data_IF_129697029943
#
_entry.id   IF_129697029943
#
_cell.length_a   1.000
_cell.length_b   1.000
_cell.length_c   1.000
_cell.angle_alpha   90.00
_cell.angle_beta   90.00
_cell.angle_gamma   90.00
#
_symmetry.space_group_name_H-M   'P 1'
#
loop_
_entity.id
_entity.type
_entity.pdbx_description
1 polymer ?
#
# COMPACT_ATOMS: atom_id res chain seq x y z
N UNK A 1 -14.76 1.40 -7.75
CA UNK A 1 -14.03 2.13 -8.59
C UNK A 1 -13.42 0.14 -9.04
N UNK A 2 -13.23 0.30 -10.34
CA UNK A 2 -12.09 -0.81 -10.72
C UNK A 2 -11.04 -0.39 -10.70
N UNK A 3 -10.09 -0.88 -10.32
CA UNK A 3 -8.48 -0.55 -10.80
C UNK A 3 -8.56 -1.63 -11.71
N UNK A 4 -7.46 -0.32 -12.64
CA UNK A 4 -7.15 -1.00 -14.21
C UNK A 4 -6.16 -2.53 -13.75
N UNK A 5 -6.65 -3.39 -15.15
CA UNK A 5 -6.69 -4.39 -14.76
C UNK A 5 -5.10 -4.68 -15.21
N UNK A 6 -4.31 -3.88 -16.22
CA UNK A 6 -2.75 -3.38 -16.18
C UNK A 6 -1.97 -3.26 -14.93
N UNK A 7 -2.73 -2.76 -13.89
CA UNK A 7 -2.09 -2.33 -13.03
C UNK A 7 -1.66 -3.50 -11.60
N UNK A 8 -3.05 -3.88 -12.07
CA UNK A 8 -2.96 -5.28 -10.69
C UNK A 8 -2.32 -6.26 -11.18
N UNK A 9 -2.04 -6.58 -12.63
CA UNK A 9 -0.89 -7.89 -13.01
C UNK A 9 0.52 -7.28 -13.32
N UNK A 10 0.73 -5.79 -13.40
CA UNK A 10 2.11 -5.19 -13.11
C UNK A 10 2.65 -5.01 -11.68
N UNK A 11 2.04 -4.82 -10.57
CA UNK A 11 2.62 -4.80 -9.40
C UNK A 11 2.36 -6.26 -8.48
N UNK A 12 3.65 -5.96 -8.19
CA UNK A 12 4.68 -7.30 -7.46
C UNK A 12 4.65 -7.02 -5.66
N UNK A 13 4.39 -7.57 -4.55
CA UNK A 13 4.89 -7.64 -3.79
C UNK A 13 6.46 -8.25 -3.53
N UNK A 14 7.01 -7.72 -2.33
CA UNK A 14 8.68 -8.04 -1.73
C UNK A 14 8.45 -9.49 -1.81
N UNK A 15 7.38 -10.71 -2.07
CA UNK A 15 7.57 -11.83 -2.10
C UNK A 15 7.31 -12.20 -3.80
N UNK A 16 7.01 -11.71 -4.42
CA UNK A 16 6.56 -11.80 -5.68
C UNK A 16 5.54 -12.71 -6.46
N UNK A 17 4.22 -12.00 -5.20
CA UNK A 17 2.78 -11.95 -5.99
C UNK A 17 2.45 -10.91 -6.22
N UNK A 18 1.74 -11.20 -7.43
CA UNK A 18 0.81 -9.99 -8.50
C UNK A 18 -0.33 -9.98 -7.10
N UNK A 19 -0.66 -8.20 -7.59
CA UNK A 19 -1.81 -7.78 -6.73
C UNK A 19 -2.83 -8.13 -7.14
N UNK A 20 -2.90 -8.79 -8.39
CA UNK A 20 -4.74 -9.07 -8.78
C UNK A 20 -4.70 -10.55 -8.16
N UNK A 21 -4.00 -12.01 -8.33
CA UNK A 21 -4.01 -12.70 -7.54
C UNK A 21 -4.24 -13.08 -5.66
N UNK A 22 -3.86 -11.88 -5.53
CA UNK A 22 -3.79 -11.66 -4.08
C UNK A 22 -5.03 -10.93 -3.92
N UNK A 23 -5.57 -10.22 -4.52
CA UNK A 23 -7.28 -9.48 -4.34
C UNK A 23 -8.47 -10.71 -4.72
N UNK A 24 -7.84 -11.69 -5.89
CA UNK A 24 -8.93 -12.73 -5.55
C UNK A 24 -8.95 -13.75 -4.54
N UNK A 25 -8.20 -14.27 -4.14
CA UNK A 25 -7.87 -14.64 -3.24
C UNK A 25 -8.59 -14.06 -1.54
N UNK A 26 -8.23 -13.09 -1.54
CA UNK A 26 -8.45 -12.55 -0.34
C UNK A 26 -8.89 -10.82 -0.06
N UNK A 27 -9.59 -10.30 0.56
CA UNK A 27 -10.10 -9.22 0.81
C UNK A 27 -8.64 -8.33 1.61
N UNK A 28 -8.60 -7.56 0.31
CA UNK A 28 -6.62 -6.86 0.53
C UNK A 28 -6.81 -5.15 1.59
N UNK A 29 -6.79 -5.20 2.65
CA UNK A 29 -6.04 -3.78 2.68
C UNK A 29 -4.60 -3.37 2.23
N UNK A 30 -5.02 -2.28 0.93
CA UNK A 30 -3.80 -1.76 1.04
C UNK A 30 -3.20 -0.26 1.54
N UNK A 31 -2.48 -0.16 2.25
CA UNK A 31 -2.00 0.51 3.41
C UNK A 31 -0.78 1.20 2.83
N UNK A 32 -0.98 2.98 2.10
CA UNK A 32 0.00 3.62 1.66
C UNK A 32 0.22 4.86 3.09
N UNK A 33 1.66 3.77 3.43
CA UNK A 33 2.69 4.62 4.51
C UNK A 33 3.26 5.73 4.16
N UNK A 34 3.47 6.85 5.11
CA UNK A 34 3.63 8.11 4.76
C UNK A 34 5.15 7.87 4.73
N UNK A 35 6.44 8.73 5.58
CA UNK A 35 7.62 8.67 5.16
C UNK A 35 7.94 7.47 6.97
N UNK A 36 9.16 6.78 5.89
CA UNK A 36 9.55 5.87 7.30
C UNK A 36 10.29 7.00 8.37
N UNK A 37 9.63 6.34 9.56
CA UNK A 37 10.66 6.88 10.92
C UNK A 37 9.46 8.66 11.62
N UNK A 38 8.37 9.05 10.78
CA UNK A 38 7.65 9.83 11.16
C UNK A 38 6.89 9.18 11.78
N UNK A 39 6.19 10.23 13.24
CA UNK A 39 5.49 9.76 14.36
C UNK A 39 4.23 9.17 13.63
N UNK A 40 3.37 9.65 12.94
CA UNK A 40 2.21 8.90 12.58
C UNK A 40 2.26 7.74 11.63
N UNK A 41 3.66 7.29 11.03
CA UNK A 41 3.47 5.77 10.56
C UNK A 41 4.30 4.80 11.49
N UNK A 42 4.91 5.43 12.23
CA UNK A 42 5.10 4.33 13.57
C UNK A 42 3.85 4.02 14.12
N UNK A 43 3.06 5.34 14.50
CA UNK A 43 1.42 4.64 14.93
C UNK A 43 1.24 3.89 14.18
N UNK A 44 0.83 4.03 12.90
CA UNK A 44 0.07 3.48 12.65
C UNK A 44 0.10 1.95 11.91
N UNK A 45 1.76 1.77 12.28
CA UNK A 45 2.27 0.54 12.10
C UNK A 45 1.83 -0.43 13.72
N UNK A 46 1.95 0.30 14.44
CA UNK A 46 1.91 -0.28 16.08
C UNK A 46 0.43 -0.35 16.07
N UNK A 47 -0.41 0.11 15.47
CA UNK A 47 -1.95 -0.17 15.33
C UNK A 47 -2.27 -1.22 14.66
N UNK A 48 -1.82 -1.49 13.65
CA UNK A 48 -1.42 -2.85 12.55
C UNK A 48 -1.31 -4.30 13.00
N UNK A 49 -0.13 -3.78 14.23
CA UNK A 49 0.19 -4.93 15.11
C UNK A 49 -0.61 -5.32 15.79
N UNK A 50 -1.30 -4.54 16.34
CA UNK A 50 -2.60 -4.98 17.51
C UNK A 50 -3.64 -5.04 16.77
N UNK A 51 -4.15 -5.36 15.78
CA UNK A 51 -5.08 -5.20 15.01
C UNK A 51 -5.17 -6.75 14.01
N UNK A 52 -4.23 -6.86 13.60
CA UNK A 52 -3.61 -7.97 12.84
C UNK A 52 -4.50 -9.41 12.84
N UNK A 53 -4.62 -10.35 14.21
CA UNK A 53 -5.47 -11.10 14.42
C UNK A 53 -6.51 -11.46 13.98
N UNK A 54 -7.15 -9.92 14.35
CA UNK A 54 -8.23 -9.91 14.28
C UNK A 54 -8.94 -9.71 12.36
N UNK A 55 -8.30 -9.11 11.61
CA UNK A 55 -8.20 -8.95 9.93
C UNK A 55 -7.90 -10.22 9.77
N UNK A 56 -7.01 -10.93 9.96
CA UNK A 56 -6.30 -12.03 9.48
C UNK A 56 -7.77 -13.35 9.88
N UNK A 57 -8.30 -13.18 10.92
CA UNK A 57 -9.51 -14.04 11.10
C UNK A 57 -10.72 -13.60 10.25
N UNK A 58 -10.53 -12.72 9.54
CA UNK A 58 -11.31 -11.97 8.51
C UNK A 58 -11.05 -12.24 7.22
N UNK A 59 -10.01 -12.92 6.75
CA UNK A 59 -9.32 -13.35 5.69
C UNK A 59 -9.40 -11.94 4.83
N UNK A 60 -8.91 -11.15 5.95
CA UNK A 60 -8.15 -9.80 5.32
C UNK A 60 -6.52 -9.48 5.24
N UNK A 61 -6.24 -9.81 4.01
CA UNK A 61 -4.35 -8.94 3.87
C UNK A 61 -3.97 -8.09 3.88
N UNK A 62 -3.14 -7.75 4.85
CA UNK A 62 -2.18 -6.38 4.73
C UNK A 62 -1.07 -6.21 3.52
N UNK A 63 -1.43 -5.55 2.79
CA UNK A 63 0.04 -4.93 2.05
C UNK A 63 0.17 -3.65 2.55
N UNK A 64 1.32 -3.14 2.68
CA UNK A 64 1.84 -2.23 2.67
C UNK A 64 2.65 -1.66 1.50
N UNK A 65 2.45 -0.15 1.45
CA UNK A 65 3.27 0.52 0.21
C UNK A 65 3.94 1.71 0.52
N UNK A 66 5.31 1.67 0.60
CA UNK A 66 6.08 2.82 0.97
C UNK A 66 7.12 3.33 -0.13
N UNK A 67 8.17 4.45 0.04
CA UNK A 67 8.54 5.18 -0.96
C UNK A 67 10.06 4.67 -0.71
N UNK A 68 10.47 3.65 -0.25
CA UNK A 68 12.19 2.75 -0.22
C UNK A 68 12.43 2.24 -0.81
N UNK A 69 13.63 1.44 -1.36
CA UNK A 69 13.78 0.43 -1.60
C UNK A 69 13.14 -0.50 -0.81
N UNK A 70 12.89 -1.71 -1.74
CA UNK A 70 12.49 -3.12 -1.04
C UNK A 70 12.98 -3.42 0.19
N UNK A 71 14.93 -3.77 0.35
CA UNK A 71 15.34 -4.01 1.39
C UNK A 71 15.23 -3.34 3.01
N UNK A 72 14.79 -1.73 2.38
CA UNK A 72 14.85 -0.79 3.25
C UNK A 72 13.71 -1.43 4.01
N UNK A 73 12.47 -1.47 3.36
CA UNK A 73 11.01 -2.03 3.77
C UNK A 73 11.29 -3.10 4.38
N UNK A 74 11.68 -4.31 3.91
CA UNK A 74 11.74 -5.59 4.72
C UNK A 74 12.55 -5.23 6.33
N UNK A 75 13.42 -4.42 6.06
CA UNK A 75 13.93 -4.51 7.73
C UNK A 75 12.85 -3.39 8.64
N UNK A 76 12.46 -2.37 7.98
CA UNK A 76 11.46 -1.45 8.55
C UNK A 76 10.17 -2.42 8.97
N UNK A 77 9.62 -3.31 8.39
CA UNK A 77 8.83 -3.80 9.02
C UNK A 77 8.96 -5.22 9.80
N UNK A 78 9.95 -5.68 9.94
CA UNK A 78 10.63 -6.25 10.31
C UNK A 78 11.03 -5.68 12.12
N UNK A 79 10.92 -4.63 12.09
CA UNK A 79 11.37 -3.44 13.72
C UNK A 79 10.03 -3.80 14.25
N UNK A 80 9.11 -3.91 13.25
CA UNK A 80 7.33 -3.27 14.06
C UNK A 80 7.29 -5.04 13.94
N UNK A 81 7.88 -5.96 14.02
CA UNK A 81 7.12 -7.48 14.08
C UNK A 81 5.82 -7.69 12.87
N UNK A 82 6.09 -7.01 11.64
CA UNK A 82 5.29 -7.33 10.63
C UNK A 82 6.08 -8.08 9.30
N UNK A 83 7.04 -8.39 9.64
CA UNK A 83 7.86 -9.08 8.68
C UNK A 83 7.34 -10.30 7.86
N UNK A 84 6.22 -10.48 8.32
CA UNK A 84 5.16 -11.76 7.58
C UNK A 84 4.23 -10.86 6.35
N UNK A 85 3.91 -10.03 6.61
CA UNK A 85 3.12 -9.04 5.54
C UNK A 85 3.94 -8.81 4.48
N UNK A 86 3.05 -8.27 3.25
CA UNK A 86 3.64 -8.45 2.40
C UNK A 86 3.68 -6.80 2.32
N UNK A 87 4.54 -6.36 1.15
CA UNK A 87 5.09 -4.87 0.93
C UNK A 87 5.07 -4.46 -0.67
N UNK A 88 4.98 -3.17 -1.01
CA UNK A 88 5.67 -3.13 -2.24
C UNK A 88 6.61 -1.74 -2.06
N UNK A 89 7.64 -1.89 -2.69
CA UNK A 89 8.43 -0.26 -2.53
C UNK A 89 7.84 0.34 -4.15
N UNK A 90 7.39 1.59 -3.48
CA UNK A 90 7.41 2.78 -5.06
C UNK A 90 7.77 4.11 -4.46
N UNK A 91 9.35 3.90 -4.98
CA UNK A 91 10.30 5.02 -4.74
C UNK A 91 9.88 6.40 -5.57
N UNK A 92 9.76 6.19 -6.75
CA UNK A 92 9.06 7.17 -7.65
C UNK A 92 7.61 7.75 -7.24
N UNK A 93 6.87 7.07 -6.52
CA UNK A 93 5.25 7.39 -6.25
C UNK A 93 4.16 7.16 -7.22
N UNK A 94 4.75 6.51 -7.84
CA UNK A 94 3.52 5.89 -9.09
C UNK A 94 2.10 5.69 -8.36
N UNK A 95 2.47 4.86 -7.77
CA UNK A 95 1.21 3.85 -6.84
C UNK A 95 0.30 5.14 -5.74
N UNK A 96 0.81 5.81 -5.68
CA UNK A 96 0.67 7.08 -4.83
C UNK A 96 -0.19 8.10 -5.72
N UNK A 97 0.79 8.27 -6.76
CA UNK A 97 -0.05 9.25 -7.99
C UNK A 97 -1.36 8.79 -8.62
N UNK A 98 -1.38 7.23 -8.67
CA UNK A 98 -2.24 6.84 -9.04
C UNK A 98 -3.80 6.69 -8.10
N UNK A 99 -3.82 6.25 -6.76
CA UNK A 99 -4.58 6.36 -5.68
C UNK A 99 -4.85 7.82 -5.35
N UNK A 100 -4.38 8.84 -5.78
CA UNK A 100 -4.99 10.28 -5.85
C UNK A 100 -4.18 10.75 -4.73
N UNK A 101 -3.27 10.45 -4.15
CA UNK A 101 -2.37 10.51 -2.49
C UNK A 101 -1.76 11.95 -2.76
N UNK A 102 -1.12 12.07 -3.69
CA UNK A 102 -0.31 13.47 -3.89
C UNK A 102 -0.68 14.24 -4.36
N UNK A 103 0.29 15.70 -3.83
CA UNK A 103 -0.74 16.87 -4.22
C UNK A 103 -0.14 17.44 -5.49
N UNK A 104 -0.64 17.19 -6.55
CA UNK A 104 -0.70 18.38 -7.59
C UNK A 104 -1.55 17.15 -8.68
N UNK A 105 -1.83 18.04 -9.99
CA UNK A 105 -2.23 17.00 -11.02
C UNK A 105 -1.51 16.57 -11.89
N UNK A 106 -1.29 15.23 -12.17
CA UNK A 106 -0.40 14.47 -12.94
C UNK A 106 -1.43 13.14 -13.06
N UNK A 107 -2.31 13.16 -14.14
CA UNK A 107 -3.04 11.49 -14.56
C UNK A 107 -2.67 11.11 -15.61
N UNK A 108 -2.15 11.70 -16.42
CA UNK A 108 -2.05 11.21 -17.83
C UNK A 108 -0.65 10.36 -17.85
N UNK A 109 0.62 10.55 -16.94
CA UNK A 109 2.08 10.28 -17.11
C UNK A 109 1.84 8.56 -16.40
N UNK A 110 0.70 8.04 -15.45
CA UNK A 110 0.94 7.04 -14.85
C UNK A 110 1.21 5.54 -15.47
N UNK A 111 0.23 5.06 -16.71
CA UNK A 111 0.27 4.44 -17.92
C UNK A 111 1.74 4.19 -17.93
N UNK A 112 2.80 4.78 -18.31
CA UNK A 112 3.94 4.95 -19.20
C UNK A 112 4.98 4.12 -17.84
N UNK A 113 5.00 5.26 -16.59
CA UNK A 113 5.77 4.41 -15.68
C UNK A 113 5.92 3.37 -15.22
N UNK A 114 4.76 2.72 -14.88
CA UNK A 114 4.25 1.30 -14.37
C UNK A 114 5.04 0.40 -15.41
N UNK A 115 4.45 0.71 -16.71
CA UNK A 115 5.48 -0.49 -17.68
C UNK A 115 6.90 -0.33 -17.45
N UNK A 116 7.91 1.32 -17.50
CA UNK A 116 9.72 0.90 -16.96
C UNK A 116 9.13 0.43 -15.58
N UNK A 117 8.61 0.38 -15.01
CA UNK A 117 8.86 -0.64 -13.46
C UNK A 117 8.85 -2.09 -13.89
N UNK A 118 7.94 -2.73 -15.03
CA UNK A 118 7.96 -4.10 -14.82
C UNK A 118 8.88 -4.56 -15.88
N UNK A 119 9.33 -3.46 -16.36
CA UNK A 119 10.33 -3.61 -17.68
C UNK A 119 12.02 -4.01 -16.84
N UNK A 120 11.87 -3.62 -15.51
CA UNK A 120 12.91 -3.51 -14.35
C UNK A 120 14.12 -3.07 -15.14
N UNK A 121 13.90 -2.20 -15.81
CA UNK A 121 14.72 -0.73 -15.57
C UNK A 121 15.59 -0.47 -14.70
N UNK A 122 16.69 -0.96 -14.76
CA UNK A 122 17.71 -0.58 -13.16
C UNK A 122 18.38 0.68 -13.59
N UNK A 123 17.59 1.60 -13.83
CA UNK A 123 17.80 3.19 -13.92
C UNK A 123 19.05 3.22 -12.50
N UNK A 124 20.50 2.75 -12.22
CA UNK A 124 21.34 3.22 -11.24
C UNK A 124 21.01 5.00 -11.74
N UNK A 125 20.74 5.24 -10.43
CA UNK A 125 20.87 6.65 -10.00
C UNK A 125 20.68 7.12 -8.75
N UNK A 126 21.66 7.04 -8.05
CA UNK A 126 21.33 8.09 -6.96
C UNK A 126 20.61 9.24 -6.54
N UNK A 127 19.59 8.91 -6.65
CA UNK A 127 18.41 10.02 -6.47
C UNK A 127 18.33 9.55 -5.03
N UNK A 128 19.38 10.64 -3.80
CA UNK A 128 19.14 11.20 -2.79
C UNK A 128 17.78 12.02 -2.65
N UNK A 129 16.78 11.76 -2.69
CA UNK A 129 15.48 12.24 -2.73
C UNK A 129 15.58 12.20 -1.41
N UNK A 130 15.17 13.48 -0.53
CA UNK A 130 15.46 13.33 0.78
C UNK A 130 14.31 12.38 1.54
N UNK A 131 14.18 11.54 2.31
CA UNK A 131 13.68 10.09 3.12
C UNK A 131 12.32 11.16 2.79
N UNK A 132 11.30 11.10 2.16
CA UNK A 132 10.10 11.10 1.91
C UNK A 132 9.29 12.98 1.75
N UNK A 133 8.71 13.34 0.82
CA UNK A 133 8.53 13.96 0.35
C UNK A 133 7.34 14.31 2.04
N UNK A 134 8.05 15.58 2.55
CA UNK A 134 7.20 15.26 3.79
C UNK A 134 5.53 15.98 3.71
N UNK A 135 4.87 16.04 2.61
CA UNK A 135 3.86 16.58 2.06
C UNK A 135 3.06 15.28 1.63
N UNK A 136 3.45 14.15 1.62
CA UNK A 136 2.78 12.95 1.30
C UNK A 136 1.90 12.57 1.93
N UNK A 137 0.66 12.08 1.57
CA UNK A 137 -0.58 11.72 2.80
C UNK A 137 -0.27 10.05 2.73
N UNK A 138 -0.82 9.39 3.94
CA UNK A 138 -0.97 8.21 3.96
C UNK A 138 -2.28 7.88 3.71
N UNK A 139 -2.87 7.14 3.11
CA UNK A 139 -3.96 5.78 2.80
C UNK A 139 -4.46 4.64 2.72
N UNK A 140 -5.78 4.46 2.98
CA UNK A 140 -5.85 3.19 3.37
C UNK A 140 -6.75 2.79 1.86
N UNK A 141 -6.63 1.96 0.80
CA UNK A 141 -7.18 0.98 0.25
C UNK A 141 -7.94 -0.01 0.89
N UNK A 142 -9.32 -0.51 0.52
CA UNK A 142 -10.01 -2.22 0.65
C UNK A 142 -10.32 -2.35 -0.95
N UNK A 143 -9.43 -3.38 -1.13
CA UNK A 143 -9.44 -4.08 -2.81
C UNK A 143 -10.49 -5.76 -2.68
N UNK A 144 -10.68 -5.46 -3.28
CA UNK A 144 -11.73 -7.56 -3.52
C UNK A 144 -11.98 -7.61 -4.67
N UNK A 145 -11.15 -8.72 -5.59
CA UNK A 145 -11.42 -8.83 -7.13
C UNK A 145 -11.32 -7.91 -8.15
N UNK A 146 -9.97 -7.35 -7.32
CA UNK A 146 -9.69 -6.24 -8.22
C UNK A 146 -10.17 -4.66 -8.22
N UNK A 147 -11.22 -4.54 -7.79
CA UNK A 147 -12.15 -3.27 -7.17
C UNK A 147 -11.34 -2.93 -6.02
N UNK A 148 -11.84 -1.26 -5.91
CA UNK A 148 -11.89 -1.23 -4.35
C UNK A 148 -13.11 -0.74 -4.03
N UNK A 149 -13.11 -1.07 -2.93
CA UNK A 149 -14.71 -1.62 -2.23
C UNK A 149 -14.81 -0.37 -0.92
N UNK A 150 -13.75 0.02 -0.62
CA UNK A 150 -13.56 0.87 0.21
C UNK A 150 -12.15 1.79 0.33
N UNK A 151 -12.43 3.21 0.84
CA UNK A 151 -10.99 4.28 0.33
C UNK A 151 -11.30 4.79 2.20
N UNK A 152 -10.01 4.97 2.61
CA UNK A 152 -9.76 5.96 3.62
C UNK A 152 -8.30 7.23 3.12
N UNK A 153 -8.58 8.08 2.61
CA UNK A 153 -7.74 9.25 2.53
C UNK A 153 -7.96 9.90 3.56
N UNK A 154 -6.64 10.39 3.62
CA UNK A 154 -6.12 11.10 5.38
C UNK A 154 -6.42 12.57 5.00
N UNK A 155 -7.25 13.44 5.92
CA UNK A 155 -7.02 14.84 5.26
C UNK A 155 -6.06 15.60 6.17
N UNK A 156 -5.34 14.89 7.12
CA UNK A 156 -5.06 15.04 8.43
C UNK A 156 -3.98 14.14 8.36
N UNK A 157 -2.39 14.64 8.33
CA UNK A 157 -1.15 13.21 8.79
C UNK A 157 -2.13 12.72 10.22
N UNK A 158 -2.73 13.61 11.07
CA UNK A 158 -2.73 12.76 12.82
C UNK A 158 -4.17 12.40 12.14
N UNK A 159 -4.73 12.76 11.45
CA UNK A 159 -6.45 11.70 11.47
C UNK A 159 -6.24 10.15 11.68
N UNK A 160 -6.77 9.59 11.98
CA UNK A 160 -6.77 8.03 12.53
C UNK A 160 -7.82 7.42 12.50
N UNK A 161 -8.18 6.77 11.45
CA UNK A 161 -9.42 6.02 11.10
C UNK A 161 -9.47 4.45 12.17
N UNK A 162 -10.37 4.15 12.26
CA UNK A 162 -10.91 2.87 12.42
C UNK A 162 -10.63 1.79 11.54
N UNK A 163 -9.47 1.06 11.60
CA UNK A 163 -9.28 0.42 10.64
C UNK A 163 -10.29 -0.99 10.49
N UNK A 164 -10.84 -1.34 11.54
CA UNK A 164 -11.81 -2.84 11.65
C UNK A 164 -13.06 -2.13 11.38
N UNK A 165 -13.54 -0.78 11.23
CA UNK A 165 -14.86 -0.53 10.54
C UNK A 165 -14.54 0.10 9.13
N UNK A 166 -13.67 -0.05 8.76
CA UNK A 166 -13.33 -0.12 7.08
C UNK A 166 -13.32 -0.80 6.64
N UNK A 167 -13.24 -1.87 7.05
CA UNK A 167 -13.26 -3.67 6.64
C UNK A 167 -14.54 -3.82 7.35
N UNK A 168 -15.57 -3.68 8.19
CA UNK A 168 -16.18 -4.45 8.99
C UNK A 168 -17.82 -4.48 8.22
N UNK A 169 -18.02 -3.81 7.05
CA UNK A 169 -18.92 -4.08 6.46
C UNK A 169 -19.42 -4.48 4.85
N UNK A 170 -17.91 -4.93 4.76
CA UNK A 170 -17.45 -5.35 2.89
C UNK A 170 -16.80 -6.64 2.95
N UNK A 171 -15.95 -7.07 3.88
CA UNK A 171 -15.82 -8.13 3.52
C UNK A 171 -16.13 -9.60 4.62
N UNK A 172 -17.16 -9.35 5.06
CA UNK A 172 -18.37 -10.56 5.46
C UNK A 172 -18.40 -11.42 4.98
N UNK A 173 -17.89 -12.72 4.80
CA UNK A 173 -18.03 -14.10 4.28
C UNK A 173 -17.49 -14.21 2.78
N UNK A 174 -16.70 -15.61 2.74
CA UNK A 174 -16.48 -16.18 1.66
C UNK A 174 -15.10 -17.63 1.78
N UNK A 175 -15.46 -18.40 2.65
CA UNK A 175 -16.61 -19.42 2.30
C UNK A 175 -16.49 -20.58 3.18
N UNK A 176 -18.08 -21.02 3.02
CA UNK A 176 -18.34 -22.61 3.44
C UNK A 176 -17.93 -23.13 2.52
#
# INVERSE_FOLDING_TARGET
MNLDTEILEAVFTNKGNDLKSITKQHCVMLIFLRHFGCTFCREALDDFTKIKGQLDQRNIKLVFIHMAEECYGDQYLKDYGLEQEEHISDPDMSLYEYFGLQKGSFRELYGLKIWWRAMGLNYGSETRQPLGNMKQMPGIFVIKDGKIISSFVHKSAADKPDYLKIVSSICTDTHH
#
